data_IF_154440320836
#
_entry.id   IF_154440320836
#
_cell.length_a   1.000
_cell.length_b   1.000
_cell.length_c   1.000
_cell.angle_alpha   90.00
_cell.angle_beta   90.00
_cell.angle_gamma   90.00
#
_symmetry.space_group_name_H-M   'P 1'
#
loop_
_entity.id
_entity.type
_entity.pdbx_description
1 polymer ?
#
# COMPACT_ATOMS: atom_id res chain seq x y z
N UNK A 1 -18.25 -18.30 1.08
CA UNK A 1 -17.40 -18.37 0.05
C UNK A 1 -17.14 -16.91 -1.06
N UNK A 2 -18.42 -16.84 -1.57
CA UNK A 2 -18.46 -15.30 -2.79
C UNK A 2 -17.64 -14.56 -2.29
N UNK A 3 -17.63 -14.58 -0.75
CA UNK A 3 -17.13 -12.99 -0.40
C UNK A 3 -15.67 -12.75 -0.47
N UNK A 4 -15.07 -14.18 -0.04
CA UNK A 4 -13.70 -14.06 -0.23
C UNK A 4 -13.35 -14.54 -1.56
N UNK A 5 -13.74 -14.86 -2.50
CA UNK A 5 -13.46 -14.91 -3.85
C UNK A 5 -13.43 -13.07 -4.36
N UNK A 6 -14.12 -12.46 -4.01
CA UNK A 6 -14.49 -11.20 -4.55
C UNK A 6 -13.16 -10.24 -3.35
N UNK A 7 -13.29 -10.48 -2.82
CA UNK A 7 -12.29 -9.99 -1.50
C UNK A 7 -10.41 -10.22 -2.42
N UNK A 8 -10.79 -11.53 -2.71
CA UNK A 8 -8.91 -12.01 -3.82
C UNK A 8 -9.39 -11.45 -4.67
N UNK A 9 -10.16 -11.32 -5.81
CA UNK A 9 -10.05 -10.95 -7.10
C UNK A 9 -9.67 -9.36 -6.97
N UNK A 10 -10.60 -8.48 -5.77
CA UNK A 10 -10.23 -6.71 -6.03
C UNK A 10 -9.13 -6.86 -5.16
N UNK A 11 -8.33 -7.56 -5.37
CA UNK A 11 -6.82 -7.03 -4.10
C UNK A 11 -5.76 -7.96 -4.39
N UNK A 12 -5.60 -8.75 -5.58
CA UNK A 12 -4.73 -9.81 -6.14
C UNK A 12 -3.42 -9.23 -7.26
N UNK A 13 -4.03 -8.29 -7.61
CA UNK A 13 -2.73 -7.53 -8.25
C UNK A 13 -2.24 -6.65 -7.45
N UNK A 14 -2.25 -6.07 -5.92
CA UNK A 14 -1.57 -5.89 -5.24
C UNK A 14 -0.32 -6.83 -4.35
N UNK A 15 -1.70 -7.82 -4.22
CA UNK A 15 -1.07 -9.20 -3.97
C UNK A 15 -0.15 -10.11 -4.42
N UNK A 16 -0.40 -9.89 -5.85
CA UNK A 16 0.99 -10.62 -6.52
C UNK A 16 2.16 -9.57 -6.94
N UNK A 17 2.03 -8.39 -6.57
CA UNK A 17 2.94 -7.58 -7.26
C UNK A 17 3.93 -7.31 -5.70
N UNK A 18 3.32 -7.43 -4.58
CA UNK A 18 4.54 -7.34 -3.41
C UNK A 18 4.89 -8.54 -3.29
N UNK A 19 4.00 -9.61 -3.49
CA UNK A 19 4.15 -11.14 -3.10
C UNK A 19 5.38 -11.40 -3.98
N UNK A 20 5.53 -11.21 -5.29
CA UNK A 20 6.94 -11.44 -6.20
C UNK A 20 7.99 -10.48 -5.92
N UNK A 21 7.75 -9.19 -5.94
CA UNK A 21 8.50 -8.41 -5.34
C UNK A 21 9.09 -8.51 -3.91
N UNK A 22 8.38 -9.22 -3.34
CA UNK A 22 9.41 -9.95 -1.92
C UNK A 22 9.69 -11.14 -2.39
N UNK A 23 9.65 -11.92 -3.09
CA UNK A 23 10.27 -13.17 -3.28
C UNK A 23 11.15 -13.06 -4.18
N UNK A 24 11.52 -12.00 -4.54
CA UNK A 24 12.85 -11.09 -5.55
C UNK A 24 13.65 -10.15 -5.01
N UNK A 25 13.45 -10.13 -3.36
CA UNK A 25 13.94 -8.92 -2.64
C UNK A 25 15.62 -8.77 -3.01
N UNK A 26 16.20 -9.81 -3.12
CA UNK A 26 17.87 -10.03 -3.08
C UNK A 26 18.57 -10.62 -4.11
N UNK A 27 18.53 -9.35 -5.33
CA UNK A 27 19.18 -9.21 -6.68
C UNK A 27 20.54 -8.76 -5.92
N UNK A 28 21.64 -9.15 -6.50
CA UNK A 28 23.01 -8.69 -6.11
C UNK A 28 22.85 -6.90 -7.00
N UNK A 29 22.19 -6.79 -7.45
CA UNK A 29 22.30 -5.18 -7.81
C UNK A 29 21.65 -4.60 -6.87
N UNK A 30 22.33 -2.94 -6.44
CA UNK A 30 21.84 -2.47 -5.55
C UNK A 30 20.11 -1.57 -5.63
N UNK A 31 20.28 -1.33 -6.59
CA UNK A 31 18.90 -0.32 -7.12
C UNK A 31 17.99 -1.34 -7.57
N UNK A 32 18.14 -2.69 -8.02
CA UNK A 32 16.96 -3.58 -8.19
C UNK A 32 16.37 -4.11 -7.13
N UNK A 33 17.24 -4.01 -5.81
CA UNK A 33 17.07 -4.26 -5.02
C UNK A 33 16.37 -3.41 -3.86
N UNK A 34 16.52 -2.21 -4.22
CA UNK A 34 15.44 -1.15 -3.86
C UNK A 34 14.12 -1.00 -4.54
N UNK A 35 13.97 -1.61 -5.91
CA UNK A 35 12.94 -1.46 -6.30
C UNK A 35 12.46 -2.35 -6.48
N UNK A 36 12.76 -3.51 -5.96
CA UNK A 36 11.92 -4.71 -5.25
C UNK A 36 11.20 -4.32 -3.83
N UNK A 37 12.17 -3.84 -2.74
CA UNK A 37 11.53 -3.28 -1.62
C UNK A 37 10.62 -1.68 -1.95
N UNK A 38 10.74 -1.28 -2.71
CA UNK A 38 9.75 -0.14 -2.60
C UNK A 38 8.49 -0.44 -3.17
N UNK A 39 8.15 -1.58 -4.02
CA UNK A 39 7.39 -2.59 -4.45
C UNK A 39 6.35 -3.20 -3.00
N UNK A 40 7.77 -3.93 -2.41
CA UNK A 40 6.41 -4.12 -1.23
C UNK A 40 6.01 -3.36 -0.04
N UNK A 41 6.94 -1.93 -0.39
CA UNK A 41 6.40 -1.48 0.63
C UNK A 41 4.93 -0.51 0.36
N UNK A 42 4.94 -0.52 -0.84
CA UNK A 42 3.75 0.23 -2.03
C UNK A 42 2.68 -0.74 -1.59
N UNK A 43 2.55 -2.16 -1.38
CA UNK A 43 1.76 -3.17 -1.61
C UNK A 43 1.23 -2.87 -0.26
N UNK A 44 2.11 -3.05 0.78
CA UNK A 44 1.84 -2.53 2.38
C UNK A 44 0.82 -1.49 2.27
N UNK A 45 1.03 -0.34 1.80
CA UNK A 45 0.67 0.76 1.97
C UNK A 45 -1.13 1.04 1.39
N UNK A 46 -0.82 -0.20 0.17
CA UNK A 46 -2.61 -0.78 -0.80
C UNK A 46 -3.18 -1.59 0.85
N UNK A 47 -2.94 -2.33 1.25
CA UNK A 47 -3.32 -2.48 1.80
C UNK A 47 -3.99 -2.21 3.46
N UNK A 48 -2.96 -1.36 4.26
CA UNK A 48 -3.36 0.08 4.99
C UNK A 48 -4.32 1.04 4.74
N UNK A 49 -4.00 1.22 3.56
CA UNK A 49 -5.39 2.15 2.59
C UNK A 49 -6.63 1.01 2.81
N UNK A 50 -6.86 0.08 2.00
CA UNK A 50 -7.93 -0.55 2.21
C UNK A 50 -8.24 -0.64 3.76
N UNK A 51 -7.35 -1.34 4.70
CA UNK A 51 -8.20 -1.01 6.01
C UNK A 51 -8.74 -0.18 6.63
N UNK A 52 -7.64 1.25 6.38
CA UNK A 52 -8.38 2.50 6.81
C UNK A 52 -9.50 2.72 6.43
N UNK A 53 -9.85 2.76 5.20
CA UNK A 53 -11.09 2.93 4.68
C UNK A 53 -12.65 2.04 5.24
N UNK A 54 -11.43 0.40 5.21
CA UNK A 54 -12.48 -0.32 6.22
C UNK A 54 -12.87 -0.23 7.51
N UNK A 55 -12.05 0.46 8.17
CA UNK A 55 -12.02 1.10 9.40
C UNK A 55 -13.52 2.23 9.94
N UNK A 56 -12.77 3.17 8.45
CA UNK A 56 -13.73 4.38 8.14
C UNK A 56 -14.87 4.09 8.50
N UNK A 57 -15.52 3.17 6.88
CA UNK A 57 -16.97 2.81 6.90
C UNK A 57 -17.57 2.06 7.77
N UNK A 58 -16.72 1.56 8.69
CA UNK A 58 -17.64 0.64 10.18
C UNK A 58 -17.93 1.86 10.90
N UNK A 59 -17.52 3.22 11.05
CA UNK A 59 -17.93 4.20 11.78
C UNK A 59 -18.94 5.04 11.20
N UNK A 60 -20.28 4.81 12.31
CA UNK A 60 -21.28 5.45 11.48
C UNK A 60 -21.20 7.23 11.54
N UNK A 61 -21.03 7.44 10.26
CA UNK A 61 -21.01 8.98 10.12
C UNK A 61 -22.31 9.55 9.79
N UNK A 62 -23.83 9.36 10.18
CA UNK A 62 -24.67 9.89 10.55
C UNK A 62 -24.65 11.42 10.80
N UNK A 63 -23.59 12.19 10.78
CA UNK A 63 -23.54 13.47 10.98
C UNK A 63 -22.12 13.87 9.42
N UNK A 64 -22.76 14.74 8.71
CA UNK A 64 -22.41 15.42 7.75
C UNK A 64 -21.54 14.74 6.29
N UNK A 65 -21.84 15.39 5.49
CA UNK A 65 -20.97 15.54 3.97
C UNK A 65 -19.81 15.57 4.59
N UNK A 66 -18.93 14.00 4.65
CA UNK A 66 -17.55 13.68 4.60
C UNK A 66 -17.20 14.12 3.75
N UNK A 67 -16.18 15.21 3.40
CA UNK A 67 -15.43 15.50 2.02
C UNK A 67 -14.51 14.41 2.05
N UNK A 68 -13.50 14.91 0.91
CA UNK A 68 -12.63 13.94 0.18
C UNK A 68 -11.45 13.29 1.65
N UNK A 69 -11.83 12.83 2.39
CA UNK A 69 -11.18 12.19 3.87
C UNK A 69 -10.58 10.97 2.65
N UNK A 70 -10.95 10.11 2.32
CA UNK A 70 -10.91 8.96 1.68
C UNK A 70 -9.39 9.22 0.66
N UNK A 71 -9.91 10.14 -0.10
CA UNK A 71 -8.39 10.78 -0.96
C UNK A 71 -7.55 11.50 -0.04
N UNK A 72 -7.38 12.05 1.10
CA UNK A 72 -7.02 12.80 2.22
C UNK A 72 -5.91 11.32 2.75
N UNK A 73 -6.72 10.35 3.52
CA UNK A 73 -5.79 8.90 3.93
C UNK A 73 -5.00 8.41 3.44
N UNK A 74 -5.11 8.25 1.96
CA UNK A 74 -4.80 7.79 0.28
C UNK A 74 -3.61 8.60 0.38
N UNK A 75 -3.96 10.02 0.36
CA UNK A 75 -2.91 10.87 0.10
C UNK A 75 -1.12 10.64 1.17
N UNK A 76 -2.24 10.50 2.30
CA UNK A 76 -1.15 10.63 3.72
C UNK A 76 -0.38 9.37 3.47
N UNK A 77 -0.99 7.59 3.52
CA UNK A 77 -0.06 7.03 3.79
C UNK A 77 0.97 6.85 2.55
N UNK A 78 0.46 7.32 0.78
CA UNK A 78 1.33 7.40 -0.14
C UNK A 78 2.46 8.29 0.49
N UNK A 79 2.38 9.66 0.83
CA UNK A 79 3.73 10.47 1.33
C UNK A 79 4.31 9.71 2.27
N UNK A 80 3.51 9.29 3.25
CA UNK A 80 4.87 8.57 4.55
C UNK A 80 5.86 7.49 3.75
N UNK A 81 4.76 6.91 2.55
CA UNK A 81 5.94 5.85 2.26
C UNK A 81 6.62 6.39 1.02
N UNK A 82 6.27 7.19 0.56
CA UNK A 82 7.30 8.15 -0.76
C UNK A 82 8.43 8.82 0.07
N UNK A 83 8.64 8.84 1.34
CA UNK A 83 9.17 9.71 2.08
C UNK A 83 10.69 8.55 2.57
N UNK A 84 10.14 7.67 2.80
CA UNK A 84 10.61 6.35 3.54
C UNK A 84 11.25 5.78 2.34
N UNK A 85 11.38 5.82 1.11
CA UNK A 85 11.95 5.62 0.00
C UNK A 85 12.91 6.28 -0.59
N UNK A 86 12.10 7.67 -0.10
CA UNK A 86 13.39 8.80 -0.64
C UNK A 86 14.27 8.22 0.46
N UNK A 87 14.37 8.61 1.76
CA UNK A 87 15.05 7.93 2.69
C UNK A 87 16.17 6.55 2.74
N UNK A 88 15.75 5.68 1.45
CA UNK A 88 16.26 4.55 1.76
C UNK A 88 17.40 4.94 0.34
N UNK A 89 17.10 6.11 -0.48
CA UNK A 89 17.52 5.92 -1.84
C UNK A 89 19.03 7.03 -1.58
N UNK A 90 18.60 8.28 -1.02
CA UNK A 90 19.68 8.81 -0.07
C UNK A 90 20.37 8.04 0.71
N UNK A 91 20.51 7.12 1.54
CA UNK A 91 21.43 6.18 2.31
C UNK A 91 21.74 5.07 1.32
N UNK A 92 21.47 4.92 0.49
CA UNK A 92 22.39 4.01 -0.49
C UNK A 92 23.22 4.74 -1.56
N UNK A 93 23.24 6.36 -1.59
CA UNK A 93 23.99 6.90 -2.28
C UNK A 93 25.04 7.90 -1.57
#
# INVERSE_FOLDING_TARGET
MKNILDFIKRNVLWLLAGGLAFALINPSIAEIKTLFLIVVIESLALALSGLAVYVYTKIDFTKESAGNNLGLIFLGVNICVGLTVLGVYIAQF
#
